data_IF_171229022382
#
_entry.id   IF_171229022382
#
_cell.length_a   1.000
_cell.length_b   1.000
_cell.length_c   1.000
_cell.angle_alpha   90.00
_cell.angle_beta   90.00
_cell.angle_gamma   90.00
#
_symmetry.space_group_name_H-M   'P 1'
#
loop_
_entity.id
_entity.type
_entity.pdbx_description
1 polymer ?
#
# COMPACT_ATOMS: atom_id res chain seq x y z
N UNK A 1 -21.30 1.74 8.20
CA UNK A 1 -20.71 0.63 8.64
C UNK A 1 -21.16 0.46 9.84
N UNK A 2 -20.95 -0.91 10.27
CA UNK A 2 -21.25 -1.41 11.18
C UNK A 2 -19.97 -1.40 12.51
N UNK A 3 -19.95 -0.48 13.30
CA UNK A 3 -19.27 -0.30 14.36
C UNK A 3 -18.74 -1.85 14.98
N UNK A 4 -17.83 -2.05 15.18
CA UNK A 4 -17.31 -3.65 15.89
C UNK A 4 -17.19 -2.92 17.31
N UNK A 5 -17.20 -1.73 18.03
CA UNK A 5 -16.75 -0.91 18.56
C UNK A 5 -17.90 -0.08 19.06
N UNK A 6 -18.36 -0.22 20.53
CA UNK A 6 -19.38 0.62 21.13
C UNK A 6 -19.27 1.73 21.54
N UNK A 7 -19.47 3.27 20.55
CA UNK A 7 -19.15 4.52 21.55
C UNK A 7 -20.23 5.46 20.67
N UNK A 8 -21.25 5.86 21.32
CA UNK A 8 -22.25 7.04 21.06
C UNK A 8 -21.86 7.71 22.13
N UNK A 9 -21.45 9.25 22.45
CA UNK A 9 -22.27 10.33 22.80
C UNK A 9 -21.06 11.52 22.68
N UNK A 10 -20.46 11.87 21.68
CA UNK A 10 -20.04 13.30 21.81
C UNK A 10 -19.67 14.24 20.49
N UNK A 11 -20.41 13.64 19.36
CA UNK A 11 -20.47 13.92 18.10
C UNK A 11 -21.08 15.67 17.74
N UNK A 12 -22.14 15.53 18.32
CA UNK A 12 -22.88 16.95 17.81
C UNK A 12 -22.31 18.90 17.53
N UNK A 13 -21.05 18.93 18.20
CA UNK A 13 -20.67 20.28 18.55
C UNK A 13 -19.24 20.22 17.49
N UNK A 14 -18.60 19.50 17.14
CA UNK A 14 -17.54 19.40 16.46
C UNK A 14 -17.58 19.56 15.28
N UNK A 15 -18.82 19.15 14.23
CA UNK A 15 -18.98 19.26 13.10
C UNK A 15 -18.55 20.41 12.09
N UNK A 16 -19.23 21.44 12.70
CA UNK A 16 -19.10 22.60 11.32
C UNK A 16 -17.78 22.94 11.32
N UNK A 17 -17.01 22.96 12.39
CA UNK A 17 -15.47 23.84 12.54
C UNK A 17 -14.78 22.57 11.20
N UNK A 18 -14.96 21.56 11.29
CA UNK A 18 -14.30 20.45 10.35
C UNK A 18 -14.02 20.38 8.77
N UNK A 19 -15.47 21.12 8.52
CA UNK A 19 -15.76 21.23 7.14
C UNK A 19 -14.85 21.67 6.10
N UNK A 20 -14.41 22.74 6.87
CA UNK A 20 -13.50 24.19 5.64
C UNK A 20 -12.06 23.64 6.03
N UNK A 21 -11.93 22.75 7.15
CA UNK A 21 -10.53 22.31 7.35
C UNK A 21 -10.53 21.49 6.37
N UNK A 22 -11.20 20.44 6.13
CA UNK A 22 -10.95 18.86 5.71
C UNK A 22 -10.56 18.62 4.12
N UNK A 23 -11.46 19.64 3.41
CA UNK A 23 -11.25 20.01 1.93
C UNK A 23 -9.95 20.88 1.85
N UNK A 24 -9.08 20.88 2.49
CA UNK A 24 -7.94 21.53 2.00
C UNK A 24 -6.74 20.56 2.55
N UNK A 25 -7.39 19.96 3.42
CA UNK A 25 -6.29 18.39 3.93
C UNK A 25 -6.60 17.56 2.97
N UNK A 26 -7.30 17.68 2.40
CA UNK A 26 -7.94 16.38 0.87
C UNK A 26 -7.08 16.52 0.39
N UNK A 27 -7.35 17.90 -0.35
CA UNK A 27 -6.28 18.10 -1.85
C UNK A 27 -4.86 18.23 -1.66
N UNK A 28 -4.59 18.87 -0.34
CA UNK A 28 -2.90 18.38 0.00
C UNK A 28 -2.63 17.06 0.04
N UNK A 29 -3.31 16.55 0.84
CA UNK A 29 -2.99 14.75 0.53
C UNK A 29 -2.71 14.09 -0.68
N UNK A 30 -3.67 14.39 -1.55
CA UNK A 30 -3.42 13.78 -3.36
C UNK A 30 -2.53 14.33 -3.98
N UNK A 31 -2.31 15.94 -3.35
CA UNK A 31 -1.28 16.37 -4.08
C UNK A 31 0.11 16.42 -3.86
N UNK A 32 0.14 15.69 -2.64
CA UNK A 32 1.66 14.98 -1.82
C UNK A 32 1.93 13.69 -2.40
N UNK A 33 0.77 12.96 -2.36
CA UNK A 33 0.19 11.58 -3.39
C UNK A 33 1.02 11.90 -4.82
N UNK A 34 0.86 12.55 -5.56
CA UNK A 34 1.21 12.69 -6.87
C UNK A 34 2.22 13.20 -7.12
N UNK A 35 2.77 13.99 -5.99
CA UNK A 35 4.27 14.54 -5.95
C UNK A 35 5.54 13.58 -5.45
N UNK A 36 4.61 12.53 -4.58
CA UNK A 36 5.29 11.28 -4.20
C UNK A 36 5.51 10.46 -5.27
N UNK A 37 4.45 10.04 -6.17
CA UNK A 37 3.98 9.63 -7.28
C UNK A 37 5.27 9.73 -8.62
N UNK A 38 5.16 10.90 -8.43
CA UNK A 38 5.51 11.85 -9.89
C UNK A 38 7.17 12.58 -9.73
N UNK A 39 7.36 12.30 -8.39
CA UNK A 39 8.87 13.43 -8.06
C UNK A 39 9.76 12.49 -8.25
N UNK A 40 9.23 11.65 -7.22
CA UNK A 40 10.39 10.32 -7.70
C UNK A 40 10.56 9.59 -9.25
N UNK A 41 11.43 9.49 -9.71
CA UNK A 41 12.27 9.29 -10.70
C UNK A 41 11.98 7.84 -10.86
N UNK A 42 10.85 7.44 -10.56
CA UNK A 42 10.25 6.02 -10.13
C UNK A 42 10.42 5.00 -11.36
N UNK A 43 10.45 5.66 -12.59
CA UNK A 43 10.84 4.90 -13.98
C UNK A 43 12.29 4.63 -13.78
N UNK A 44 13.43 5.10 -13.33
CA UNK A 44 14.53 4.11 -13.62
C UNK A 44 15.22 2.85 -12.40
N UNK A 45 14.40 3.26 -11.23
CA UNK A 45 14.54 2.41 -10.39
C UNK A 45 13.71 0.64 -10.77
N UNK A 46 12.75 0.78 -11.47
CA UNK A 46 11.93 -0.22 -11.67
C UNK A 46 12.18 -1.15 -13.49
N UNK A 47 12.92 -0.11 -14.16
CA UNK A 47 13.18 -0.91 -15.16
C UNK A 47 13.51 -2.08 -15.19
N UNK A 48 14.87 -2.47 -14.58
CA UNK A 48 15.13 -4.08 -14.48
C UNK A 48 14.51 -4.97 -13.73
N UNK A 49 13.51 -4.58 -13.02
CA UNK A 49 12.60 -5.81 -12.21
C UNK A 49 11.30 -6.30 -13.39
N UNK A 50 10.80 -5.51 -14.15
CA UNK A 50 9.76 -5.58 -15.09
C UNK A 50 10.85 -6.09 -16.25
N UNK A 51 11.85 -6.33 -16.79
CA UNK A 51 12.39 -6.68 -18.31
C UNK A 51 13.45 -7.98 -17.90
N UNK A 52 13.37 -8.17 -16.60
CA UNK A 52 14.18 -9.77 -16.72
C UNK A 52 13.47 -11.05 -16.99
N UNK A 53 13.16 -11.22 -17.71
CA UNK A 53 13.20 -12.47 -18.30
C UNK A 53 14.79 -13.00 -19.14
N UNK A 54 15.12 -14.45 -18.48
CA UNK A 54 16.09 -15.06 -18.59
C UNK A 54 17.27 -15.08 -18.51
N UNK A 55 18.39 -15.24 -17.13
CA UNK A 55 19.18 -15.39 -17.25
C UNK A 55 20.62 -14.68 -17.82
N UNK A 56 20.26 -13.97 -19.16
CA UNK A 56 21.69 -13.51 -20.18
C UNK A 56 21.73 -12.49 -20.56
N UNK A 57 21.43 -11.38 -19.62
CA UNK A 57 21.49 -10.03 -19.31
C UNK A 57 22.66 -8.84 -19.93
N UNK A 58 23.97 -10.29 -20.19
CA UNK A 58 24.74 -9.02 -20.49
C UNK A 58 25.22 -9.11 -21.74
N UNK A 59 24.15 -9.73 -22.88
CA UNK A 59 24.50 -9.20 -24.21
C UNK A 59 23.56 -8.97 -24.90
N UNK A 60 22.02 -8.66 -24.52
CA UNK A 60 20.63 -8.35 -24.98
C UNK A 60 21.35 -6.69 -24.48
N UNK A 61 21.88 -6.18 -23.30
CA UNK A 61 22.06 -4.73 -22.51
C UNK A 61 22.81 -3.84 -24.14
N UNK A 62 23.21 -4.50 -24.79
CA UNK A 62 24.02 -3.55 -25.81
C UNK A 62 23.58 -3.62 -27.41
N UNK A 63 22.43 -4.51 -27.60
CA UNK A 63 21.49 -4.17 -29.23
C UNK A 63 20.64 -3.59 -29.28
N UNK A 64 19.77 -3.43 -28.08
CA UNK A 64 18.86 -2.98 -27.93
C UNK A 64 18.26 -2.18 -27.33
N UNK A 65 18.99 -1.01 -27.39
CA UNK A 65 18.68 0.44 -26.82
C UNK A 65 18.87 1.37 -27.68
N UNK A 66 18.05 1.93 -28.32
CA UNK A 66 17.51 3.66 -28.79
C UNK A 66 17.67 4.45 -27.57
N UNK A 67 18.51 4.91 -27.11
CA UNK A 67 18.68 6.16 -26.26
C UNK A 67 17.26 7.22 -26.19
N UNK A 68 16.41 6.63 -26.57
CA UNK A 68 14.91 7.54 -26.82
C UNK A 68 14.62 7.37 -25.23
N UNK A 69 13.84 8.84 -24.83
CA UNK A 69 13.39 8.34 -23.54
C UNK A 69 12.19 8.09 -23.73
N UNK A 70 11.10 7.43 -22.74
CA UNK A 70 10.27 6.01 -23.04
C UNK A 70 9.09 7.37 -22.87
N UNK A 71 8.23 6.60 -24.44
CA UNK A 71 6.98 7.81 -24.61
C UNK A 71 6.07 7.72 -23.60
N UNK A 72 4.83 8.46 -23.76
CA UNK A 72 4.15 8.77 -23.17
C UNK A 72 3.29 7.48 -22.31
N UNK A 73 2.76 6.60 -23.38
CA UNK A 73 2.40 5.66 -23.67
C UNK A 73 2.87 4.28 -22.90
N UNK A 74 4.50 4.26 -22.87
CA UNK A 74 5.12 3.15 -21.99
C UNK A 74 5.33 3.50 -20.48
N UNK A 75 5.48 4.66 -20.49
CA UNK A 75 5.40 5.36 -18.79
C UNK A 75 3.88 4.84 -18.29
N UNK A 76 3.31 5.30 -18.97
CA UNK A 76 1.58 5.19 -18.65
C UNK A 76 1.04 3.61 -18.64
N UNK A 77 1.61 2.71 -19.43
CA UNK A 77 1.50 1.75 -19.23
C UNK A 77 1.99 0.75 -17.81
N UNK A 78 3.06 1.28 -17.98
CA UNK A 78 4.22 1.31 -16.24
C UNK A 78 3.06 1.23 -15.49
N UNK A 79 2.53 2.89 -15.20
CA UNK A 79 1.97 3.12 -14.43
C UNK A 79 0.63 2.28 -13.87
N UNK A 80 0.09 2.13 -14.83
CA UNK A 80 -0.96 1.25 -15.16
C UNK A 80 -0.68 -0.18 -14.55
N UNK A 81 0.24 -1.27 -14.82
CA UNK A 81 0.42 -2.24 -13.61
C UNK A 81 1.06 -1.68 -12.32
N UNK A 82 1.68 -0.80 -11.96
CA UNK A 82 1.46 -0.57 -10.67
C UNK A 82 0.18 -0.43 -9.94
N UNK A 83 -0.85 0.27 -10.80
CA UNK A 83 -1.98 0.50 -10.07
C UNK A 83 -2.76 -0.97 -9.88
N UNK A 84 -2.94 -1.90 -10.86
CA UNK A 84 -3.28 -2.54 -10.90
C UNK A 84 -2.36 -4.08 -9.96
N UNK A 85 -1.08 -3.51 -9.81
CA UNK A 85 -0.33 -4.58 -8.55
C UNK A 85 -0.76 -3.77 -6.97
N UNK A 86 -1.14 -2.60 -6.91
CA UNK A 86 -1.53 -1.77 -5.70
C UNK A 86 -3.13 -2.38 -5.56
N UNK A 87 -3.76 -2.58 -6.36
CA UNK A 87 -4.99 -3.11 -6.24
C UNK A 87 -5.47 -4.47 -5.63
N UNK A 88 -4.72 -5.22 -6.12
CA UNK A 88 -4.63 -6.56 -5.84
C UNK A 88 -4.32 -6.68 -4.71
N UNK A 89 -3.11 -6.33 -4.04
CA UNK A 89 -2.91 -6.09 -2.65
C UNK A 89 -3.44 -5.65 -1.50
N UNK A 90 -4.18 -4.24 -2.23
CA UNK A 90 -5.13 -3.63 -1.32
C UNK A 90 -6.33 -4.79 -0.85
N UNK A 91 -6.90 -5.38 -2.25
CA UNK A 91 -8.26 -6.61 -2.04
C UNK A 91 -7.33 -7.91 -0.50
N UNK A 92 -6.48 -8.56 -1.27
CA UNK A 92 -5.93 -9.44 -0.82
C UNK A 92 -6.10 -8.75 1.01
N UNK A 93 -5.40 -7.54 1.12
CA UNK A 93 -4.95 -6.77 2.40
C UNK A 93 -6.77 -6.74 3.57
N UNK A 94 -7.63 -6.65 2.65
CA UNK A 94 -8.86 -6.46 3.27
C UNK A 94 -9.54 -7.85 2.97
N UNK A 95 -9.13 -8.58 2.28
CA UNK A 95 -10.12 -10.24 2.44
C UNK A 95 -9.06 -10.63 3.96
N UNK A 96 -8.14 -10.50 4.16
CA UNK A 96 -7.27 -10.87 4.83
C UNK A 96 -7.96 -10.77 6.31
N UNK A 97 -7.92 -9.18 6.40
CA UNK A 97 -8.28 -8.51 7.78
C UNK A 97 -9.65 -8.89 8.26
N UNK A 98 -10.65 -8.79 6.81
CA UNK A 98 -12.13 -8.70 6.84
C UNK A 98 -12.21 -10.32 7.64
N UNK A 99 -11.93 -11.62 7.12
CA UNK A 99 -11.87 -13.13 7.28
C UNK A 99 -11.22 -12.88 9.27
N UNK A 100 -9.88 -12.12 9.20
CA UNK A 100 -9.44 -12.80 10.85
C UNK A 100 -10.10 -12.05 11.68
N UNK A 101 -10.77 -10.48 11.44
CA UNK A 101 -11.84 -10.02 11.97
C UNK A 101 -13.04 -11.15 12.77
N UNK A 102 -13.53 -11.06 11.60
CA UNK A 102 -14.57 -11.73 11.38
C UNK A 102 -14.33 -13.05 12.37
N UNK A 103 -13.57 -13.87 11.94
CA UNK A 103 -13.13 -15.46 13.01
C UNK A 103 -13.26 -14.91 14.78
N UNK A 104 -12.35 -14.18 14.96
CA UNK A 104 -12.57 -13.73 16.23
C UNK A 104 -13.62 -13.19 16.79
N UNK A 105 -14.62 -12.59 16.18
CA UNK A 105 -15.47 -11.99 16.66
C UNK A 105 -16.58 -12.72 16.27
N UNK A 106 -16.90 -14.21 15.60
CA UNK A 106 -17.97 -14.81 15.28
C UNK A 106 -19.17 -14.51 14.86
N UNK A 107 -18.75 -13.29 14.04
CA UNK A 107 -19.69 -12.58 12.90
C UNK A 107 -19.01 -12.04 11.65
N UNK A 108 -19.44 -11.80 10.73
CA UNK A 108 -19.04 -10.78 9.69
C UNK A 108 -19.02 -9.80 10.08
N UNK A 109 -17.53 -9.14 9.81
CA UNK A 109 -16.80 -8.01 10.56
C UNK A 109 -16.33 -7.26 8.88
N UNK A 110 -17.06 -6.39 8.24
CA UNK A 110 -16.53 -5.65 7.25
C UNK A 110 -15.26 -5.10 7.77
N UNK A 111 -14.09 -5.03 7.01
CA UNK A 111 -13.03 -4.25 7.49
C UNK A 111 -12.62 -3.18 6.26
N UNK A 112 -11.60 -2.15 7.25
CA UNK A 112 -11.76 -0.95 5.79
C UNK A 112 -12.68 -0.03 6.20
N UNK A 113 -11.96 1.27 5.68
CA UNK A 113 -12.56 2.56 5.53
C UNK A 113 -13.11 2.87 3.95
N UNK A 114 -13.32 1.76 2.63
CA UNK A 114 -14.13 2.22 1.84
C UNK A 114 -15.33 1.06 1.65
N UNK A 115 -16.15 1.75 0.70
CA UNK A 115 -17.25 1.04 0.76
C UNK A 115 -16.94 -0.13 -0.13
N UNK A 116 -16.22 -0.05 -1.12
CA UNK A 116 -15.82 -0.79 -2.11
C UNK A 116 -13.89 -2.19 -1.17
N UNK A 117 -13.84 -3.59 -1.58
CA UNK A 117 -13.12 -4.11 -0.96
C UNK A 117 -12.21 -3.95 -0.97
N UNK A 118 -11.81 -2.59 -0.84
CA UNK A 118 -10.29 -2.59 -0.48
C UNK A 118 -9.86 -2.07 0.57
N UNK A 119 -8.65 -2.46 1.24
CA UNK A 119 -7.92 -1.77 2.19
C UNK A 119 -6.35 -1.14 1.91
N UNK A 120 -6.46 0.08 1.16
CA UNK A 120 -5.26 1.20 0.42
C UNK A 120 -4.01 1.02 1.24
N UNK A 121 -3.92 0.68 2.37
CA UNK A 121 -2.74 1.03 3.65
C UNK A 121 -1.96 -0.05 2.76
N UNK A 122 -2.50 -1.48 2.65
CA UNK A 122 -1.80 -2.51 2.26
C UNK A 122 -1.18 -2.70 0.78
N UNK A 123 -1.91 -2.30 -0.21
CA UNK A 123 -1.46 -1.63 -1.15
C UNK A 123 -0.19 -0.65 -1.01
N UNK A 124 -0.04 0.49 -0.50
CA UNK A 124 0.49 1.64 -0.54
C UNK A 124 2.16 0.98 0.65
N UNK A 125 1.86 0.03 1.41
CA UNK A 125 2.96 -0.56 2.37
C UNK A 125 3.97 -0.88 1.85
N UNK A 126 3.14 -2.24 0.87
CA UNK A 126 4.04 -3.54 0.11
C UNK A 126 4.64 -2.81 -0.96
N UNK A 127 3.63 -1.38 -1.67
CA UNK A 127 4.62 -0.76 -3.07
C UNK A 127 5.86 0.01 -2.40
N UNK A 128 5.82 0.91 -1.18
CA UNK A 128 6.60 1.59 -0.61
C UNK A 128 7.96 0.15 -0.11
N UNK A 129 7.59 -0.87 0.64
CA UNK A 129 8.62 -2.23 0.74
C UNK A 129 9.39 -2.18 -0.51
N UNK A 130 8.73 -2.56 -1.59
CA UNK A 130 8.88 -3.10 -2.98
C UNK A 130 10.38 -2.19 -3.26
N UNK A 131 9.78 -0.54 -3.37
CA UNK A 131 10.51 0.31 -4.14
C UNK A 131 11.39 0.61 -3.12
N UNK A 132 11.89 0.68 -2.05
CA UNK A 132 12.74 0.86 -1.13
C UNK A 132 13.66 -0.30 -0.48
N UNK A 133 13.07 -1.33 -0.06
CA UNK A 133 14.25 -2.87 0.14
C UNK A 133 13.87 -3.40 -0.44
N UNK A 134 12.81 -3.98 -2.03
CA UNK A 134 12.74 -4.65 -2.86
C UNK A 134 12.04 -5.83 -2.16
N UNK A 135 12.53 -7.01 -2.71
CA UNK A 135 11.90 -8.55 -1.95
C UNK A 135 13.43 -8.92 -1.45
N UNK A 136 13.11 -10.34 -0.26
CA UNK A 136 13.95 -10.84 0.02
C UNK A 136 14.77 -11.73 -0.87
N UNK A 137 15.02 -11.92 -2.19
CA UNK A 137 15.47 -12.51 -2.89
C UNK A 137 16.26 -11.28 -4.33
N UNK A 138 16.10 -10.08 -4.21
CA UNK A 138 16.64 -9.03 -5.36
C UNK A 138 17.19 -8.09 -4.45
N UNK A 139 16.55 -7.60 -3.08
CA UNK A 139 16.98 -6.40 -2.58
C UNK A 139 16.71 -5.28 -3.19
N UNK A 140 15.89 -4.65 -2.74
CA UNK A 140 15.81 -2.97 -3.50
C UNK A 140 16.85 -1.63 -2.81
N UNK A 141 16.44 -0.51 -3.11
CA UNK A 141 17.56 0.54 -3.25
C UNK A 141 18.22 0.22 -1.45
N UNK A 142 17.70 0.66 -0.68
CA UNK A 142 18.73 0.23 1.01
C UNK A 142 19.63 -1.02 0.89
N UNK A 143 19.08 -2.39 0.48
CA UNK A 143 19.64 -3.41 0.58
C UNK A 143 20.40 -4.19 -0.47
N UNK A 144 20.43 -3.00 -1.55
CA UNK A 144 21.06 -3.46 -2.77
C UNK A 144 22.87 -4.15 -2.35
N UNK A 145 23.50 -3.76 -1.75
CA UNK A 145 24.81 -4.54 -1.22
C UNK A 145 24.55 -5.45 -0.35
N UNK A 146 23.68 -5.98 0.33
CA UNK A 146 23.62 -7.18 0.93
C UNK A 146 23.65 -7.95 -0.18
N UNK A 147 23.79 -9.30 0.30
CA UNK A 147 23.48 -10.36 -0.34
C UNK A 147 23.35 -11.58 0.56
N UNK A 148 22.22 -12.92 -0.07
CA UNK A 148 22.46 -14.03 0.58
C UNK A 148 21.54 -14.00 1.74
N UNK A 149 22.29 -14.96 2.90
CA UNK A 149 21.57 -14.76 4.72
C UNK A 149 21.42 -13.63 5.24
N UNK A 150 23.05 -12.97 4.69
CA UNK A 150 23.07 -11.52 5.28
C UNK A 150 21.78 -10.44 5.06
N UNK A 151 20.96 -10.69 3.74
CA UNK A 151 20.10 -9.41 3.57
C UNK A 151 19.21 -9.77 4.78
N UNK A 152 19.10 -11.01 4.95
CA UNK A 152 17.54 -11.90 5.30
C UNK A 152 16.81 -11.07 6.81
N UNK A 153 17.99 -10.65 7.62
CA UNK A 153 17.85 -9.99 9.07
C UNK A 153 17.36 -8.31 9.09
N UNK A 154 18.12 -7.85 8.13
CA UNK A 154 17.82 -6.61 7.72
C UNK A 154 16.49 -5.86 7.56
N UNK A 155 16.49 -7.23 6.60
CA UNK A 155 15.03 -7.37 5.21
C UNK A 155 13.79 -7.26 6.40
N UNK A 156 13.90 -8.32 7.49
CA UNK A 156 12.95 -8.46 8.48
C UNK A 156 12.79 -7.02 9.39
N UNK A 157 13.60 -6.41 9.50
CA UNK A 157 13.71 -5.52 10.51
C UNK A 157 12.82 -4.07 9.32
N UNK A 158 12.99 -3.98 8.46
CA UNK A 158 13.01 -3.02 7.48
C UNK A 158 11.58 -3.19 7.49
N UNK A 159 11.03 -4.50 7.13
CA UNK A 159 9.25 -5.15 7.08
C UNK A 159 8.70 -4.79 8.20
N UNK A 160 9.20 -4.59 9.40
CA UNK A 160 8.27 -4.55 10.80
C UNK A 160 8.11 -2.88 10.46
N UNK A 161 9.33 -2.19 10.51
CA UNK A 161 9.13 -0.92 10.62
C UNK A 161 8.29 -0.13 9.87
N UNK A 162 9.11 -0.56 8.34
CA UNK A 162 7.83 0.59 7.73
C UNK A 162 6.12 0.61 7.66
N UNK A 163 5.97 -0.82 7.40
CA UNK A 163 4.26 -0.89 8.27
C UNK A 163 4.04 -0.23 9.29
N UNK A 164 4.68 -0.34 10.14
CA UNK A 164 4.53 0.17 11.70
C UNK A 164 4.45 1.77 11.87
N UNK A 165 5.50 2.54 10.80
CA UNK A 165 5.47 3.75 9.84
C UNK A 165 3.85 4.34 10.01
N UNK A 166 3.34 3.13 8.61
CA UNK A 166 2.28 3.78 7.80
C UNK A 166 1.40 3.68 9.02
N UNK A 167 0.95 2.56 9.72
CA UNK A 167 -0.06 2.66 10.75
C UNK A 167 0.06 3.70 11.44
N UNK A 168 1.07 4.56 12.18
CA UNK A 168 1.34 5.12 13.10
C UNK A 168 0.77 6.95 12.39
N UNK A 169 1.17 6.98 11.69
CA UNK A 169 0.75 7.73 10.66
C UNK A 169 -0.81 7.71 10.47
N UNK A 170 -1.12 6.85 9.89
CA UNK A 170 -2.80 6.37 8.99
C UNK A 170 -3.63 6.75 10.91
N UNK A 171 -3.34 6.25 11.67
CA UNK A 171 -4.28 6.01 12.54
C UNK A 171 -3.82 7.52 13.53
N UNK A 172 -3.01 8.19 13.61
CA UNK A 172 -2.91 10.00 14.01
C UNK A 172 -3.53 10.60 13.26
N UNK A 173 -3.84 10.33 11.83
CA UNK A 173 -4.48 10.98 10.75
C UNK A 173 -5.64 11.06 10.95
N UNK A 174 -6.56 9.82 11.03
CA UNK A 174 -8.04 9.53 11.15
C UNK A 174 -8.11 10.47 12.36
N UNK A 175 -7.40 9.92 13.34
CA UNK A 175 -7.96 10.22 15.25
C UNK A 175 -7.98 11.67 15.32
N UNK A 176 -7.20 12.25 14.81
CA UNK A 176 -6.93 13.50 15.04
C UNK A 176 -7.99 14.45 13.78
N UNK A 177 -7.91 14.22 12.61
CA UNK A 177 -8.49 14.71 11.68
C UNK A 177 -9.56 14.37 11.44
N UNK A 178 -10.58 13.21 12.00
CA UNK A 178 -11.75 12.68 11.81
C UNK A 178 -12.29 12.44 13.26
N UNK A 179 -11.50 12.16 13.98
CA UNK A 179 -11.89 11.85 15.56
C UNK A 179 -12.31 10.01 15.68
N UNK A 180 -11.92 9.38 14.33
CA UNK A 180 -12.04 8.37 14.00
C UNK A 180 -11.02 7.26 14.38
N UNK A 181 -10.97 6.22 15.50
CA UNK A 181 -9.58 5.07 15.48
C UNK A 181 -10.17 3.98 14.89
N UNK A 182 -9.36 4.00 13.51
CA UNK A 182 -9.74 2.56 12.82
C UNK A 182 -9.19 0.88 12.99
N UNK A 183 -8.39 1.55 14.06
CA UNK A 183 -8.10 0.22 14.95
C UNK A 183 -7.29 0.92 16.57
N UNK A 184 -7.25 -0.22 17.65
CA UNK A 184 -7.29 0.13 18.60
C UNK A 184 -6.11 -1.16 19.40
N UNK A 185 -4.68 -0.52 19.63
CA UNK A 185 -4.10 -1.71 20.72
C UNK A 185 -3.22 -1.56 22.21
N UNK A 186 -4.18 -0.37 22.77
CA UNK A 186 -4.33 -0.38 23.86
C UNK A 186 -3.86 -1.48 25.11
N UNK A 187 -4.56 -2.94 24.36
CA UNK A 187 -4.77 -4.18 24.93
C UNK A 187 -3.22 -4.68 25.39
N UNK A 188 -2.47 -4.27 24.55
CA UNK A 188 -1.70 -4.60 23.87
C UNK A 188 -0.08 -3.80 25.21
N UNK A 189 0.92 -4.89 25.99
CA UNK A 189 1.41 -4.25 26.85
C UNK A 189 2.38 -3.37 26.23
N UNK A 190 3.29 -3.60 24.89
CA UNK A 190 4.25 -2.41 24.17
C UNK A 190 3.18 -1.58 23.41
N UNK A 191 2.59 -1.14 23.73
CA UNK A 191 1.85 -0.19 22.55
C UNK A 191 2.13 1.20 22.86
N UNK A 192 2.25 1.67 21.98
CA UNK A 192 2.52 3.24 21.36
C UNK A 192 1.08 3.96 21.19
N UNK A 193 0.16 4.71 22.32
CA UNK A 193 -0.96 5.62 22.73
C UNK A 193 -1.98 4.20 21.41
N UNK A 194 -1.80 3.18 21.40
CA UNK A 194 -2.62 2.69 21.05
C UNK A 194 -2.66 2.39 19.87
N UNK A 195 -1.96 3.24 18.80
CA UNK A 195 -1.89 3.53 17.14
C UNK A 195 -0.78 1.75 16.84
N UNK A 196 0.31 1.55 17.41
CA UNK A 196 1.06 0.88 16.97
C UNK A 196 1.51 0.31 18.13
N UNK A 197 1.94 -1.68 18.09
CA UNK A 197 3.03 -2.21 19.01
C UNK A 197 3.38 -2.83 18.64
N UNK A 198 4.39 -3.71 19.65
CA UNK A 198 5.53 -4.11 19.43
C UNK A 198 5.19 -5.25 18.86
N UNK A 199 4.01 -6.29 19.34
CA UNK A 199 3.99 -7.74 18.96
C UNK A 199 3.04 -7.81 17.38
N UNK A 200 2.32 -6.74 17.05
CA UNK A 200 1.44 -6.16 15.99
C UNK A 200 2.74 -6.16 15.04
N UNK A 201 3.40 -4.97 15.34
CA UNK A 201 4.84 -4.88 14.46
C UNK A 201 5.43 -6.09 14.34
N UNK A 202 6.07 -7.28 14.93
CA UNK A 202 6.99 -8.28 14.77
C UNK A 202 5.89 -9.22 14.02
N UNK A 203 5.33 -9.37 14.05
CA UNK A 203 3.89 -10.31 12.97
C UNK A 203 4.26 -9.68 11.45
N UNK A 204 3.76 -8.41 11.40
CA UNK A 204 4.58 -7.81 10.14
C UNK A 204 5.41 -7.99 9.75
N UNK A 205 7.25 -8.17 10.12
CA UNK A 205 7.98 -8.24 9.55
C UNK A 205 8.02 -9.85 9.41
N UNK A 206 7.45 -10.61 10.03
CA UNK A 206 7.24 -12.18 9.21
C UNK A 206 6.78 -12.80 8.74
N UNK A 207 4.97 -11.78 8.40
CA UNK A 207 4.44 -11.92 7.67
C UNK A 207 4.88 -11.45 5.87
N UNK A 208 5.13 -10.12 6.14
CA UNK A 208 5.68 -9.35 5.01
C UNK A 208 6.69 -10.05 4.31
N UNK A 209 7.63 -10.61 5.21
CA UNK A 209 8.60 -11.48 4.25
C UNK A 209 8.15 -12.12 3.44
N UNK A 210 7.68 -13.22 4.24
CA UNK A 210 6.61 -14.04 3.55
C UNK A 210 5.94 -14.15 2.45
N UNK A 211 4.81 -13.00 2.29
CA UNK A 211 4.78 -12.22 1.44
C UNK A 211 5.30 -12.10 0.16
N UNK A 212 6.65 -11.35 0.30
CA UNK A 212 7.15 -10.59 -0.20
C UNK A 212 7.98 -11.77 -0.99
N UNK A 213 8.42 -12.81 -0.41
CA UNK A 213 9.41 -13.75 -1.10
C UNK A 213 8.63 -14.76 -1.71
N UNK A 214 7.61 -15.11 -1.63
CA UNK A 214 6.51 -16.19 -1.76
C UNK A 214 5.62 -15.33 -2.99
N UNK A 215 4.29 -14.47 -2.84
CA UNK A 215 3.09 -14.13 -3.19
C UNK A 215 3.48 -12.90 -4.24
N UNK A 216 4.12 -11.85 -3.35
CA UNK A 216 3.91 -10.99 -4.35
C UNK A 216 4.86 -11.14 -5.67
N UNK A 217 6.07 -12.23 -5.63
CA UNK A 217 6.42 -12.29 -7.12
C UNK A 217 5.41 -12.88 -8.59
N UNK A 218 4.79 -13.96 -7.78
CA UNK A 218 3.35 -14.45 -8.67
C UNK A 218 2.56 -13.39 -9.03
N UNK A 219 1.81 -12.52 -8.39
CA UNK A 219 1.27 -10.69 -8.69
C UNK A 219 1.56 -10.46 -9.67
N UNK A 220 3.23 -9.69 -9.51
CA UNK A 220 3.66 -9.30 -10.21
C UNK A 220 3.79 -9.65 -11.63
N UNK A 221 4.21 -11.11 -11.56
CA UNK A 221 4.59 -11.53 -13.04
C UNK A 221 3.07 -12.09 -13.76
N UNK A 222 1.51 -11.91 -13.08
CA UNK A 222 0.36 -12.54 -13.24
C UNK A 222 -0.15 -11.15 -14.18
N UNK A 223 0.32 -9.63 -13.29
CA UNK A 223 0.21 -8.38 -13.67
C UNK A 223 1.07 -8.53 -15.40
N UNK A 224 2.46 -8.88 -15.29
CA UNK A 224 2.97 -8.73 -16.46
C UNK A 224 2.44 -9.30 -17.48
N UNK A 225 1.61 -10.00 -17.56
CA UNK A 225 1.18 -11.07 -18.55
C UNK A 225 0.17 -10.06 -19.10
N UNK A 226 -0.70 -9.54 -18.50
CA UNK A 226 -1.59 -8.79 -19.16
C UNK A 226 -1.13 -8.04 -20.04
N UNK A 227 -1.91 -7.74 -21.11
CA UNK A 227 -2.16 -7.03 -22.69
C UNK A 227 -1.87 -5.45 -22.20
N UNK A 228 -1.40 -4.82 -22.48
CA UNK A 228 -0.77 -3.33 -21.96
C UNK A 228 -2.12 -2.52 -22.38
N UNK A 229 -3.29 -2.66 -23.67
CA UNK A 229 -4.18 -2.02 -23.85
C UNK A 229 -5.19 -2.95 -22.53
N UNK A 230 -5.45 -3.63 -22.04
CA UNK A 230 -6.13 -4.14 -21.21
C UNK A 230 -5.62 -3.69 -19.57
N UNK A 231 -4.57 -3.65 -19.49
CA UNK A 231 -3.97 -3.34 -18.23
C UNK A 231 -3.98 -1.80 -18.25
N UNK A 232 -3.87 -1.31 -19.41
CA UNK A 232 -4.62 0.53 -18.97
C UNK A 232 -5.97 0.78 -19.26
N UNK A 233 -6.86 -0.52 -19.52
CA UNK A 233 -8.41 0.24 -19.38
C UNK A 233 -8.89 -0.72 -18.01
N UNK A 234 -8.62 -1.72 -17.65
CA UNK A 234 -8.32 -2.05 -16.15
C UNK A 234 -8.32 -1.09 -15.07
N UNK A 235 -6.69 -1.01 -14.92
CA UNK A 235 -6.45 0.08 -13.98
C UNK A 235 -6.86 1.61 -13.87
N UNK A 236 -7.46 2.19 -15.52
CA UNK A 236 -7.61 3.58 -15.21
C UNK A 236 -9.36 3.37 -14.70
N UNK A 237 -10.24 2.20 -15.09
CA UNK A 237 -11.46 1.90 -14.77
C UNK A 237 -11.46 2.10 -13.02
N UNK A 238 -10.92 0.64 -12.32
CA UNK A 238 -10.51 0.96 -11.10
C UNK A 238 -10.01 1.99 -10.15
N UNK A 239 -8.66 2.66 -11.02
CA UNK A 239 -8.40 3.68 -9.86
C UNK A 239 -9.64 4.39 -10.01
N UNK A 240 -10.40 4.93 -11.26
CA UNK A 240 -11.30 5.83 -11.08
C UNK A 240 -12.50 5.57 -9.86
N UNK A 241 -12.57 4.23 -10.00
CA UNK A 241 -13.46 3.70 -9.17
C UNK A 241 -13.35 3.48 -7.66
N UNK A 242 -11.92 3.26 -7.22
CA UNK A 242 -11.65 3.53 -5.70
C UNK A 242 -10.87 4.83 -5.46
N UNK A 243 -10.75 5.94 -6.43
CA UNK A 243 -10.91 7.40 -6.00
C UNK A 243 -12.30 7.85 -5.73
N UNK A 244 -13.39 7.37 -6.65
CA UNK A 244 -14.44 7.85 -6.10
C UNK A 244 -14.95 7.83 -4.60
N UNK A 245 -14.80 6.28 -4.44
CA UNK A 245 -15.29 5.42 -3.17
C UNK A 245 -14.54 6.29 -2.17
N UNK A 246 -13.28 6.93 -2.41
CA UNK A 246 -12.51 7.30 -1.42
C UNK A 246 -13.19 9.02 -1.14
N UNK A 247 -13.53 9.39 -1.83
CA UNK A 247 -14.24 11.05 -1.53
C UNK A 247 -15.54 10.63 -1.19
N UNK A 248 -16.45 9.48 -2.01
CA UNK A 248 -17.35 9.15 -0.90
C UNK A 248 -17.79 8.63 0.77
N UNK A 249 -16.54 7.92 1.23
CA UNK A 249 -16.14 7.49 2.41
C UNK A 249 -15.77 8.83 3.29
N UNK A 250 -15.34 9.56 2.62
CA UNK A 250 -14.66 10.80 3.41
C UNK A 250 -16.07 11.88 3.58
N UNK A 251 -16.76 11.84 2.22
CA UNK A 251 -17.63 12.92 2.80
C UNK A 251 -19.11 12.26 3.33
N UNK A 252 -19.18 10.97 3.62
CA UNK A 252 -19.80 10.15 4.33
C UNK A 252 -19.57 10.61 5.96
N UNK A 253 -17.70 11.07 6.44
CA UNK A 253 -17.98 10.67 8.17
C UNK A 253 -17.76 12.28 8.34
N UNK A 254 -17.45 13.74 7.22
CA UNK A 254 -17.81 15.26 7.77
C UNK A 254 -19.00 15.32 7.68
#
# INVERSE_FOLDING_TARGET
MVNCFPEEDHRQKTRNALHNRNTYMITRFFSCFYKIFYGLNFSDSLKPAFLQKDGNYKTIFKECLPMTKPGFKEKWTTFSRFVLIFLCISFLGWAMETVYVSLNNGRYCKRGFLHLPFCTIYGFTILAIYCFIGTPKEGGLFLRKLEGKKRILPYILLAMLIPSIAELITGIFFDKVFGIRLWQYFSYKFNLNGYICLEVSTAWGGLITLFMGFIFPHIKNGVARIPDTSANILASVMLVSVCSDWVISFLSIA
#
